data_IF_896379968263
#
_entry.id   IF_896379968263
#
_cell.length_a   1.000
_cell.length_b   1.000
_cell.length_c   1.000
_cell.angle_alpha   90.00
_cell.angle_beta   90.00
_cell.angle_gamma   90.00
#
_symmetry.space_group_name_H-M   'P 1'
#
loop_
_entity.id
_entity.type
_entity.pdbx_description
1 polymer ?
#
# COMPACT_ATOMS: atom_id res chain seq x y z
N UNK A 1 6.34 13.31 20.47
CA UNK A 1 6.76 12.17 19.27
C UNK A 1 8.36 12.29 19.16
N UNK A 2 8.82 10.75 19.72
CA UNK A 2 9.90 9.89 19.01
C UNK A 2 10.47 10.36 17.37
N UNK A 3 11.42 10.77 17.41
CA UNK A 3 12.05 10.38 16.13
C UNK A 3 12.92 9.79 15.52
N UNK A 4 12.94 9.47 14.41
CA UNK A 4 14.11 8.17 13.80
C UNK A 4 14.60 8.30 12.69
N UNK A 5 16.09 8.10 12.28
CA UNK A 5 16.88 8.65 11.28
C UNK A 5 16.60 7.67 10.24
N UNK A 6 16.30 8.36 9.17
CA UNK A 6 15.46 7.79 8.12
C UNK A 6 16.88 7.12 6.70
N UNK A 7 17.25 6.52 7.36
CA UNK A 7 19.36 6.05 6.60
C UNK A 7 19.50 7.17 6.24
N UNK A 8 20.74 7.25 5.52
CA UNK A 8 21.54 8.38 4.56
C UNK A 8 20.66 9.51 4.46
N UNK A 9 19.41 9.66 4.15
CA UNK A 9 18.89 10.86 3.66
C UNK A 9 18.93 11.73 4.96
N UNK A 10 19.38 11.45 6.33
CA UNK A 10 19.29 12.46 7.23
C UNK A 10 18.21 12.99 8.01
N UNK A 11 17.29 12.64 7.18
CA UNK A 11 15.35 13.06 7.58
C UNK A 11 15.24 12.47 9.13
N UNK A 12 14.72 13.44 9.91
CA UNK A 12 14.88 12.62 11.08
C UNK A 12 13.01 13.05 11.38
N UNK A 13 12.49 11.51 10.67
CA UNK A 13 10.98 11.71 10.68
C UNK A 13 10.32 10.79 11.70
N UNK A 14 9.10 11.27 12.32
CA UNK A 14 8.06 10.55 13.36
C UNK A 14 8.17 8.95 13.47
N UNK A 15 8.25 8.50 14.66
CA UNK A 15 8.94 7.17 14.75
C UNK A 15 7.03 6.48 14.31
N UNK A 16 5.95 7.07 14.14
CA UNK A 16 4.59 6.59 13.41
C UNK A 16 4.62 7.97 12.41
N UNK A 17 4.71 7.89 11.53
CA UNK A 17 4.41 8.62 10.35
C UNK A 17 2.79 8.58 9.52
N UNK A 18 2.41 9.53 8.75
CA UNK A 18 1.45 9.68 8.41
C UNK A 18 1.07 8.82 6.83
N UNK A 19 0.26 7.95 6.47
CA UNK A 19 0.20 7.11 5.35
C UNK A 19 -1.24 7.94 4.49
N UNK A 20 -1.20 8.48 3.81
CA UNK A 20 -1.94 9.78 3.19
C UNK A 20 -3.11 8.68 2.08
N UNK A 21 -3.34 7.63 1.80
CA UNK A 21 -3.96 7.15 1.11
C UNK A 21 -5.30 7.04 0.97
N UNK A 22 -5.95 7.06 2.24
CA UNK A 22 -7.41 7.22 2.85
C UNK A 22 -7.94 8.27 3.08
N UNK A 23 -7.13 9.67 3.15
CA UNK A 23 -7.83 11.05 2.64
C UNK A 23 -8.95 11.08 1.84
N UNK A 24 -8.49 10.47 0.57
CA UNK A 24 -9.15 10.77 -0.80
C UNK A 24 -10.30 10.15 -0.66
N UNK A 25 -10.94 9.64 -0.14
CA UNK A 25 -11.93 8.88 0.12
C UNK A 25 -13.04 9.48 1.36
N UNK A 26 -12.61 10.61 2.20
CA UNK A 26 -12.98 11.93 3.11
C UNK A 26 -13.39 12.73 2.17
N UNK A 27 -14.06 13.55 2.40
CA UNK A 27 -14.76 14.97 2.35
C UNK A 27 -13.21 15.73 2.75
N UNK A 28 -12.79 16.79 1.37
CA UNK A 28 -11.76 17.95 1.77
C UNK A 28 -11.69 18.46 2.62
N UNK A 29 -12.18 19.07 4.01
CA UNK A 29 -12.43 19.52 5.16
C UNK A 29 -11.97 18.48 5.82
N UNK A 30 -12.56 17.46 5.94
CA UNK A 30 -12.28 16.21 7.07
C UNK A 30 -11.19 15.69 6.56
N UNK A 31 -10.52 15.19 5.93
CA UNK A 31 -8.76 15.27 4.98
C UNK A 31 -8.30 16.68 5.69
N UNK A 32 -8.24 17.52 5.48
CA UNK A 32 -7.84 18.82 5.40
C UNK A 32 -7.47 18.54 8.03
N UNK A 33 -8.44 18.30 8.36
CA UNK A 33 -8.35 18.18 9.89
C UNK A 33 -8.19 17.46 10.55
N UNK A 34 -7.60 16.35 10.02
CA UNK A 34 -7.11 14.91 9.91
C UNK A 34 -5.62 15.02 9.50
N UNK A 35 -5.52 15.40 8.58
CA UNK A 35 -3.71 15.77 8.58
C UNK A 35 -3.21 16.85 9.44
N UNK A 36 -3.95 18.13 9.59
CA UNK A 36 -3.56 18.65 10.87
C UNK A 36 -3.36 18.28 12.05
N UNK A 37 -4.32 17.65 12.40
CA UNK A 37 -4.43 16.60 13.88
C UNK A 37 -3.73 16.00 13.95
N UNK A 38 -3.10 14.44 13.02
CA UNK A 38 -1.49 13.91 12.44
C UNK A 38 -0.68 15.12 12.94
N UNK A 39 -0.35 16.58 12.65
CA UNK A 39 1.03 17.15 12.54
C UNK A 39 0.93 17.56 14.15
N UNK A 40 -0.19 18.13 14.72
CA UNK A 40 -0.51 18.51 16.32
C UNK A 40 0.17 17.58 17.07
N UNK A 41 -0.23 16.15 16.63
CA UNK A 41 0.12 14.72 17.43
C UNK A 41 1.63 15.06 17.39
N UNK A 42 2.52 15.35 16.85
CA UNK A 42 3.88 15.14 16.37
C UNK A 42 4.08 14.58 15.60
N UNK A 43 4.01 14.04 14.27
CA UNK A 43 3.79 13.07 13.00
C UNK A 43 4.10 14.38 11.96
N UNK A 44 5.48 14.28 11.30
CA UNK A 44 6.06 15.14 10.77
C UNK A 44 6.37 14.57 9.39
N UNK A 45 6.17 13.53 8.93
CA UNK A 45 6.31 13.05 7.86
C UNK A 45 5.38 12.15 7.20
N UNK A 46 4.74 12.86 5.94
CA UNK A 46 3.88 12.38 5.40
C UNK A 46 4.01 12.09 4.38
N UNK A 47 3.05 10.19 3.73
CA UNK A 47 3.57 10.07 2.39
C UNK A 47 2.35 9.74 1.65
N UNK A 48 2.08 10.27 0.38
CA UNK A 48 1.34 10.30 -0.68
C UNK A 48 2.25 9.63 -2.16
N UNK A 49 0.77 10.08 -2.61
CA UNK A 49 1.36 9.33 -4.38
C UNK A 49 0.76 10.35 -5.48
N UNK A 50 0.99 10.06 -6.94
CA UNK A 50 0.66 10.85 -7.72
C UNK A 50 -0.83 9.96 -7.97
N UNK A 51 -0.80 8.79 -7.57
CA UNK A 51 -2.11 7.63 -8.00
C UNK A 51 -2.94 8.01 -7.12
N UNK A 52 -2.87 8.90 -5.64
CA UNK A 52 -4.18 8.92 -4.97
C UNK A 52 -5.03 9.94 -4.90
N UNK A 53 -6.00 10.02 -6.38
CA UNK A 53 -6.78 11.08 -6.54
C UNK A 53 -6.40 12.07 -6.05
N UNK A 54 -7.10 12.52 -5.08
CA UNK A 54 -7.23 13.86 -3.92
C UNK A 54 -6.31 14.23 -3.36
N UNK A 55 -5.42 13.07 -3.10
CA UNK A 55 -4.52 13.38 -1.77
C UNK A 55 -3.50 13.84 -1.83
N UNK A 56 -2.74 14.49 -2.51
CA UNK A 56 -1.34 15.65 -2.86
C UNK A 56 -2.59 16.82 -2.35
N UNK A 57 -3.51 17.31 -3.04
CA UNK A 57 -3.85 18.65 -2.75
C UNK A 57 -4.41 19.02 -1.65
N UNK A 58 -5.28 17.32 -0.86
CA UNK A 58 -5.45 17.68 0.30
C UNK A 58 -4.18 17.97 1.48
N UNK A 59 -2.90 17.26 1.08
CA UNK A 59 -2.01 17.67 1.69
C UNK A 59 -1.36 18.27 1.51
N UNK A 60 -1.13 19.48 0.37
CA UNK A 60 -0.65 20.61 0.25
C UNK A 60 -1.56 21.42 0.76
N UNK A 61 -2.81 21.80 1.12
CA UNK A 61 -3.73 22.48 1.53
C UNK A 61 -3.84 22.38 3.37
N UNK A 62 -3.56 20.86 3.59
CA UNK A 62 -3.15 20.84 5.34
C UNK A 62 -1.97 21.48 5.84
N UNK A 63 -0.91 20.67 5.11
CA UNK A 63 0.53 21.51 5.30
C UNK A 63 0.64 22.84 5.22
N UNK A 64 0.11 23.66 4.08
CA UNK A 64 0.16 24.87 3.85
C UNK A 64 1.06 25.79 5.04
N UNK A 65 2.36 26.77 5.52
CA UNK A 65 2.66 27.63 6.41
C UNK A 65 3.47 26.62 7.54
N UNK A 66 3.17 25.13 6.65
CA UNK A 66 4.38 24.73 7.58
C UNK A 66 5.84 24.30 7.50
N UNK A 67 6.18 24.84 6.46
CA UNK A 67 7.33 24.64 5.35
C UNK A 67 8.39 23.28 5.86
N UNK A 68 9.07 23.71 6.36
CA UNK A 68 10.51 22.88 6.76
C UNK A 68 9.79 21.31 8.29
N UNK A 69 9.16 22.36 9.05
CA UNK A 69 8.30 21.22 10.33
C UNK A 69 8.38 20.01 9.85
N UNK A 70 7.49 19.97 8.40
CA UNK A 70 6.83 18.49 7.97
C UNK A 70 7.48 18.36 6.64
N UNK A 71 7.55 16.93 6.84
CA UNK A 71 8.47 16.36 5.43
C UNK A 71 7.37 15.49 4.54
N UNK A 72 7.45 15.51 2.86
CA UNK A 72 6.28 15.16 2.10
C UNK A 72 6.90 14.17 1.22
N UNK A 73 6.65 13.38 1.54
CA UNK A 73 7.04 12.02 0.35
C UNK A 73 6.20 11.82 -0.74
N UNK A 74 6.08 11.89 -1.67
CA UNK A 74 5.47 11.44 -2.96
C UNK A 74 5.87 10.08 -4.08
N UNK A 75 4.87 9.92 -5.02
CA UNK A 75 5.67 8.79 -5.36
C UNK A 75 4.92 8.97 -6.89
N UNK A 76 5.65 8.60 -8.14
CA UNK A 76 4.68 8.57 -9.39
C UNK A 76 5.09 7.10 -10.00
N UNK A 77 4.34 6.73 -10.81
CA UNK A 77 4.94 5.60 -11.68
C UNK A 77 5.26 5.74 -13.07
N UNK A 78 6.41 4.90 -12.98
CA UNK A 78 7.15 5.17 -14.28
C UNK A 78 6.23 4.56 -15.43
N UNK A 79 6.13 4.88 -16.72
CA UNK A 79 5.50 4.84 -18.06
C UNK A 79 6.15 4.41 -19.22
N UNK A 80 6.28 6.25 -19.55
CA UNK A 80 7.09 6.85 -20.24
C UNK A 80 7.45 8.37 -19.70
N UNK A 81 8.63 9.05 -20.38
CA UNK A 81 8.82 10.39 -19.55
C UNK A 81 8.17 11.36 -19.76
N UNK A 82 7.30 11.66 -20.91
CA UNK A 82 6.80 12.86 -21.02
C UNK A 82 5.40 12.87 -19.73
N UNK A 83 4.76 11.54 -20.05
CA UNK A 83 3.98 11.23 -18.51
C UNK A 83 4.58 11.49 -17.19
N UNK A 84 5.76 10.84 -17.00
CA UNK A 84 6.62 11.06 -15.84
C UNK A 84 7.10 12.59 -15.21
N UNK A 85 7.25 13.59 -16.33
CA UNK A 85 7.47 14.64 -16.15
C UNK A 85 6.06 15.34 -15.90
N UNK A 86 5.10 15.28 -16.28
CA UNK A 86 3.95 15.46 -16.12
C UNK A 86 3.30 15.56 -14.70
N UNK A 87 3.29 13.81 -14.39
CA UNK A 87 3.30 13.82 -13.10
C UNK A 87 4.16 14.38 -11.74
N UNK A 88 5.51 14.21 -12.19
CA UNK A 88 6.20 15.54 -11.11
C UNK A 88 5.95 16.56 -10.98
N UNK A 89 5.46 17.22 -12.29
CA UNK A 89 5.29 18.72 -12.02
C UNK A 89 3.33 18.49 -11.46
N UNK A 90 2.49 18.08 -11.93
CA UNK A 90 1.71 17.92 -11.11
C UNK A 90 1.87 17.47 -10.19
N UNK A 91 2.18 17.17 -9.19
CA UNK A 91 2.78 16.37 -7.50
C UNK A 91 3.17 17.66 -7.12
N UNK A 92 3.97 18.89 -7.89
CA UNK A 92 4.38 20.14 -7.02
C UNK A 92 3.50 20.85 -6.76
N UNK A 93 2.18 21.46 -8.04
CA UNK A 93 1.46 22.17 -7.79
C UNK A 93 0.61 21.48 -7.25
N UNK A 94 -0.39 20.59 -6.76
CA UNK A 94 -0.58 19.82 -6.01
C UNK A 94 -0.50 19.70 -4.20
N UNK A 95 1.12 19.27 -4.32
CA UNK A 95 0.98 19.19 -2.55
C UNK A 95 1.65 21.14 -2.61
N UNK A 96 1.48 22.12 -3.52
CA UNK A 96 1.96 23.74 -2.91
C UNK A 96 3.34 23.88 -2.47
N UNK A 97 4.27 22.93 -2.54
CA UNK A 97 5.84 23.06 -2.26
C UNK A 97 6.72 23.47 -3.00
N UNK A 98 7.79 23.72 -2.91
CA UNK A 98 8.87 24.49 -3.51
C UNK A 98 9.51 23.09 -3.86
N UNK A 99 9.77 22.84 -2.77
CA UNK A 99 10.45 21.08 -2.71
C UNK A 99 10.01 19.88 -2.18
N UNK A 100 10.26 18.98 -2.27
CA UNK A 100 9.61 17.58 -2.10
C UNK A 100 10.67 17.33 -1.30
N UNK A 101 10.89 16.55 0.08
CA UNK A 101 12.14 15.82 0.83
C UNK A 101 11.91 14.28 0.26
N UNK A 102 11.04 13.63 -0.44
CA UNK A 102 11.55 12.38 -1.09
C UNK A 102 10.56 11.96 -2.29
N UNK A 103 10.79 11.96 -3.21
CA UNK A 103 9.93 11.52 -4.51
C UNK A 103 10.88 10.28 -5.01
N UNK A 104 9.73 9.30 -4.70
CA UNK A 104 9.72 7.81 -5.08
C UNK A 104 9.13 7.40 -6.28
N UNK A 105 10.14 6.35 -7.00
CA UNK A 105 9.19 5.36 -8.29
C UNK A 105 8.45 4.72 -7.17
N UNK A 106 7.39 4.60 -7.92
CA UNK A 106 6.22 3.94 -7.41
C UNK A 106 5.44 2.52 -8.28
N UNK A 107 5.67 1.60 -7.05
CA UNK A 107 5.48 0.25 -7.34
C UNK A 107 6.08 -0.46 -8.60
N UNK A 108 7.32 -0.55 -8.50
CA UNK A 108 8.80 -1.24 -9.19
C UNK A 108 8.67 -2.72 -8.52
N UNK A 109 8.30 -3.49 -9.30
CA UNK A 109 7.90 -4.72 -9.46
C UNK A 109 8.80 -6.03 -9.63
N UNK A 110 9.07 -5.41 -10.96
CA UNK A 110 9.87 -6.24 -12.05
C UNK A 110 10.87 -5.43 -12.73
N UNK A 111 12.09 -6.45 -13.34
CA UNK A 111 13.39 -6.31 -13.44
C UNK A 111 13.11 -5.03 -14.69
N UNK A 112 11.87 -5.51 -15.82
CA UNK A 112 12.35 -4.51 -17.36
C UNK A 112 11.34 -2.52 -16.41
N UNK A 113 10.66 -2.78 -15.77
CA UNK A 113 10.68 -1.65 -14.74
C UNK A 113 11.76 -0.88 -13.95
N UNK A 114 12.70 -1.92 -13.16
CA UNK A 114 13.41 -1.18 -12.70
C UNK A 114 15.21 -0.84 -13.87
N UNK A 115 14.96 -1.94 -14.96
CA UNK A 115 16.13 -0.94 -16.06
C UNK A 115 15.07 -0.48 -16.99
N UNK A 116 14.11 0.00 -17.12
CA UNK A 116 13.91 1.33 -17.84
C UNK A 116 13.77 2.38 -16.85
N UNK A 117 13.53 2.62 -15.38
CA UNK A 117 13.91 3.71 -14.66
C UNK A 117 15.52 3.69 -14.79
N UNK A 118 16.22 3.34 -14.74
CA UNK A 118 17.88 3.27 -14.54
C UNK A 118 18.88 3.46 -15.85
N UNK A 119 17.55 3.01 -17.21
CA UNK A 119 18.12 3.31 -18.44
C UNK A 119 18.91 4.79 -18.65
N UNK A 120 20.08 4.73 -19.31
CA UNK A 120 20.99 6.72 -19.75
C UNK A 120 19.52 7.35 -20.02
N UNK A 121 19.59 8.40 -19.26
CA UNK A 121 18.80 9.81 -20.18
C UNK A 121 17.28 9.54 -19.85
N UNK A 122 17.16 8.12 -18.63
CA UNK A 122 15.50 7.63 -18.44
C UNK A 122 15.23 8.85 -16.98
N UNK A 123 13.76 8.13 -16.09
CA UNK A 123 13.58 9.21 -15.24
C UNK A 123 14.75 9.21 -14.00
N UNK A 124 15.59 7.90 -13.97
CA UNK A 124 16.46 8.09 -12.69
C UNK A 124 17.29 9.21 -12.83
N UNK A 125 18.07 9.73 -14.65
CA UNK A 125 19.06 10.57 -14.31
C UNK A 125 18.03 12.30 -14.39
N UNK A 126 16.99 12.17 -14.93
CA UNK A 126 15.84 13.12 -14.97
C UNK A 126 15.81 13.64 -13.25
N UNK A 127 15.46 12.97 -12.12
CA UNK A 127 15.03 12.94 -10.98
C UNK A 127 16.77 13.66 -10.52
N UNK A 128 17.89 12.76 -10.75
CA UNK A 128 18.97 13.48 -10.34
C UNK A 128 19.12 14.62 -10.47
N UNK A 129 18.74 15.31 -11.83
CA UNK A 129 19.09 16.56 -12.13
C UNK A 129 18.07 17.60 -11.49
N UNK A 130 16.88 17.38 -10.71
CA UNK A 130 15.84 17.81 -10.16
C UNK A 130 16.31 17.74 -8.97
N UNK A 131 16.97 16.69 -8.33
CA UNK A 131 17.67 17.00 -7.02
C UNK A 131 19.15 17.97 -7.05
N UNK A 132 19.56 18.22 -8.42
CA UNK A 132 20.66 18.90 -8.40
C UNK A 132 20.05 20.50 -7.88
N UNK A 133 19.10 21.00 -8.87
CA UNK A 133 18.79 22.15 -8.53
C UNK A 133 17.48 22.49 -7.27
N UNK A 134 17.46 21.32 -6.22
CA UNK A 134 16.82 21.90 -5.37
C UNK A 134 15.38 21.42 -5.19
N UNK A 135 15.24 21.07 -6.08
CA UNK A 135 13.32 20.55 -6.33
C UNK A 135 12.75 19.54 -5.36
N UNK A 136 13.90 18.59 -5.53
CA UNK A 136 13.60 17.02 -4.73
C UNK A 136 14.96 16.72 -3.37
N UNK A 137 15.36 16.43 -2.71
CA UNK A 137 15.97 16.34 -1.70
C UNK A 137 16.43 14.88 -2.31
N UNK A 138 15.89 13.80 -1.60
CA UNK A 138 15.84 12.51 -1.70
C UNK A 138 14.91 11.37 -2.75
N UNK A 139 15.59 10.37 -3.20
CA UNK A 139 14.92 9.50 -4.54
C UNK A 139 15.24 8.07 -3.96
N UNK A 140 13.54 7.55 -3.73
CA UNK A 140 13.07 6.38 -3.03
C UNK A 140 12.69 5.23 -4.56
N UNK A 141 12.49 4.24 -3.81
CA UNK A 141 11.79 3.03 -4.40
C UNK A 141 10.58 2.58 -3.72
N UNK A 142 9.69 2.12 -4.55
CA UNK A 142 8.31 1.37 -3.56
C UNK A 142 8.00 -0.06 -4.36
N UNK A 143 7.62 -0.87 -3.48
CA UNK A 143 7.73 -1.93 -4.57
C UNK A 143 6.37 -2.97 -3.48
N UNK A 144 5.52 -3.84 -4.06
CA UNK A 144 4.78 -4.74 -3.34
C UNK A 144 5.73 -6.64 -3.21
N UNK A 145 6.75 -6.31 -3.63
CA UNK A 145 7.38 -7.65 -4.22
C UNK A 145 8.79 -7.37 -3.14
N UNK A 146 8.86 -7.35 -2.02
CA UNK A 146 10.14 -7.60 -0.68
C UNK A 146 11.34 -7.61 -1.42
N UNK A 147 11.08 -8.96 -2.11
CA UNK A 147 12.27 -10.24 -2.67
C UNK A 147 13.62 -9.32 -3.56
N UNK A 148 12.22 -8.18 -4.72
CA UNK A 148 12.66 -8.31 -5.78
C UNK A 148 13.64 -7.21 -5.32
N UNK A 149 13.32 -6.27 -4.43
CA UNK A 149 13.61 -5.06 -3.93
C UNK A 149 15.23 -4.89 -3.76
N UNK A 150 15.94 -6.44 -3.31
CA UNK A 150 17.19 -7.09 -2.87
C UNK A 150 18.16 -6.18 -4.29
N UNK A 151 17.36 -6.52 -5.59
CA UNK A 151 18.64 -6.36 -6.62
C UNK A 151 18.17 -4.91 -6.96
N UNK A 152 17.00 -3.96 -6.54
CA UNK A 152 16.90 -2.63 -6.42
C UNK A 152 18.13 -1.86 -5.47
N UNK A 153 18.08 -2.49 -4.79
CA UNK A 153 19.15 -1.68 -3.31
C UNK A 153 20.65 -2.19 -3.86
N UNK A 154 21.29 -3.68 -4.54
CA UNK A 154 22.16 -3.42 -4.93
C UNK A 154 22.88 -2.66 -5.61
N UNK A 155 21.90 -2.04 -6.47
CA UNK A 155 22.33 -0.87 -7.58
C UNK A 155 22.81 0.22 -6.93
N UNK A 156 22.84 0.31 -5.39
CA UNK A 156 23.22 1.98 -4.83
C UNK A 156 22.55 3.16 -4.86
N UNK A 157 21.66 2.93 -6.30
CA UNK A 157 20.88 4.54 -6.41
C UNK A 157 19.87 5.12 -5.73
N UNK A 158 19.29 3.98 -5.05
CA UNK A 158 17.91 4.79 -3.75
C UNK A 158 18.51 4.97 -1.94
N UNK A 159 17.58 5.72 -1.84
CA UNK A 159 18.14 6.43 -0.81
C UNK A 159 17.29 6.09 0.48
N UNK A 160 15.63 5.88 -0.22
CA UNK A 160 14.74 4.97 0.77
C UNK A 160 14.36 3.82 0.04
N UNK A 161 14.01 2.59 0.69
CA UNK A 161 12.99 1.35 0.30
C UNK A 161 11.67 1.13 1.12
N UNK A 162 10.52 1.58 0.12
CA UNK A 162 9.35 1.35 0.66
C UNK A 162 8.66 -0.25 0.26
N UNK A 163 8.25 -0.71 0.93
CA UNK A 163 7.76 -2.31 1.10
C UNK A 163 6.68 -2.42 2.00
N UNK A 164 5.76 -4.08 1.77
CA UNK A 164 4.88 -4.16 2.30
C UNK A 164 5.57 -4.60 3.81
N UNK A 165 4.79 -4.53 5.21
CA UNK A 165 5.61 -4.96 6.41
C UNK A 165 4.65 -4.76 7.34
N UNK A 166 4.44 -6.09 8.19
CA UNK A 166 3.38 -6.19 9.06
C UNK A 166 3.83 -7.77 10.00
N UNK A 167 3.51 -8.24 11.19
CA UNK A 167 3.52 -9.70 11.75
C UNK A 167 2.73 -10.82 10.89
N UNK A 168 2.38 -10.44 9.37
CA UNK A 168 1.79 -11.06 8.43
C UNK A 168 2.96 -11.78 7.57
N UNK A 169 3.46 -10.26 7.01
CA UNK A 169 4.31 -10.08 5.81
C UNK A 169 5.61 -9.64 6.26
N UNK A 170 6.12 -10.77 6.81
CA UNK A 170 7.62 -10.56 7.80
C UNK A 170 8.89 -10.84 6.69
N UNK A 171 8.56 -11.10 5.84
CA UNK A 171 9.72 -12.06 4.86
C UNK A 171 11.30 -10.81 4.97
N UNK A 172 10.86 -9.17 4.25
CA UNK A 172 11.57 -7.83 4.56
C UNK A 172 12.53 -8.27 5.35
N UNK A 173 12.34 -9.39 7.02
CA UNK A 173 13.65 -9.23 7.67
C UNK A 173 14.40 -10.11 7.39
N UNK A 174 14.45 -10.89 6.34
CA UNK A 174 15.48 -12.52 6.39
C UNK A 174 16.50 -11.83 5.71
N UNK A 175 16.30 -10.74 4.08
CA UNK A 175 17.87 -10.39 3.66
C UNK A 175 17.23 -8.81 3.45
N UNK A 176 16.19 -8.38 3.17
CA UNK A 176 16.16 -7.14 2.77
C UNK A 176 15.84 -5.84 3.37
N UNK A 177 15.88 -6.26 4.61
CA UNK A 177 16.06 -4.82 6.19
C UNK A 177 18.05 -5.19 6.56
N UNK A 178 17.87 -6.22 6.64
CA UNK A 178 19.85 -6.52 7.08
C UNK A 178 20.44 -5.74 5.53
N UNK A 179 20.26 -5.97 3.81
CA UNK A 179 20.74 -5.13 3.08
C UNK A 179 20.69 -4.17 3.31
N UNK A 180 19.28 -3.11 3.51
CA UNK A 180 19.00 -1.93 3.69
C UNK A 180 19.98 -1.17 4.69
N UNK A 181 20.33 -2.02 5.87
CA UNK A 181 21.13 -1.43 6.83
C UNK A 181 22.28 -1.08 6.84
N UNK A 182 22.69 -2.14 5.96
CA UNK A 182 24.47 -2.08 5.10
C UNK A 182 24.56 -1.19 4.44
N UNK A 183 23.82 -0.88 4.08
CA UNK A 183 23.48 0.50 2.79
C UNK A 183 23.34 1.41 3.03
N UNK A 184 23.05 1.92 4.24
CA UNK A 184 22.12 3.12 5.56
C UNK A 184 21.16 3.40 4.06
N UNK A 185 19.75 2.66 3.96
CA UNK A 185 19.18 2.96 3.25
C UNK A 185 18.24 3.11 4.10
N UNK A 186 16.98 3.97 4.40
CA UNK A 186 15.89 4.24 4.84
C UNK A 186 14.93 3.36 4.71
N UNK A 187 14.14 2.57 5.44
CA UNK A 187 12.92 1.48 5.72
C UNK A 187 11.86 2.82 5.73
N UNK A 188 11.44 2.22 4.75
CA UNK A 188 9.30 2.67 5.26
C UNK A 188 8.76 1.65 4.80
N UNK A 189 7.50 1.38 5.60
CA UNK A 189 6.76 0.61 5.63
C UNK A 189 4.86 1.17 5.37
N UNK A 190 4.69 0.33 4.33
CA UNK A 190 3.40 0.38 4.61
C UNK A 190 2.79 -0.83 4.51
N UNK A 191 1.27 -0.71 4.51
CA UNK A 191 0.53 -1.51 4.98
C UNK A 191 0.46 -2.05 6.40
N UNK A 192 0.86 -1.84 7.63
CA UNK A 192 1.25 -2.08 9.03
C UNK A 192 -0.05 -2.27 9.24
N UNK A 193 -1.11 -1.26 9.08
CA UNK A 193 -2.28 -3.08 9.78
C UNK A 193 -3.00 -3.69 8.31
N UNK A 194 -2.36 -4.26 7.47
CA UNK A 194 -2.72 -5.24 6.85
C UNK A 194 -3.48 -4.53 5.42
N UNK A 195 -3.65 -3.03 5.52
CA UNK A 195 -4.52 -2.67 4.67
C UNK A 195 -6.17 -2.24 5.72
N UNK A 196 -6.32 -2.26 6.80
CA UNK A 196 -7.37 -2.42 7.76
C UNK A 196 -7.70 -3.74 7.86
N UNK A 197 -7.53 -5.31 7.30
CA UNK A 197 -8.08 -6.71 7.67
C UNK A 197 -7.79 -6.80 9.30
N UNK A 198 -6.36 -6.12 9.98
CA UNK A 198 -6.35 -6.17 11.73
C UNK A 198 -7.46 -5.30 12.36
N UNK A 199 -7.70 -6.17 13.37
CA UNK A 199 -8.93 -5.58 14.54
C UNK A 199 -8.25 -5.02 15.69
N UNK A 200 -6.43 -5.04 15.51
CA UNK A 200 -5.55 -4.13 16.58
C UNK A 200 -4.92 -3.59 15.92
N UNK A 201 -5.05 -2.30 16.14
CA UNK A 201 -4.17 -1.80 15.07
C UNK A 201 -2.56 -1.22 16.05
N UNK A 202 -3.62 -0.77 17.31
CA UNK A 202 -2.32 -0.74 18.71
C UNK A 202 -1.39 -2.33 18.24
N UNK A 203 -1.75 -2.98 18.40
CA UNK A 203 -1.03 -4.30 18.51
C UNK A 203 0.02 -4.52 17.12
N UNK A 204 -0.67 -4.47 16.38
CA UNK A 204 0.15 -4.13 14.96
C UNK A 204 1.49 -3.24 14.71
N UNK A 205 0.90 -2.42 15.21
CA UNK A 205 1.87 -0.80 15.47
C UNK A 205 2.87 -1.32 15.96
N UNK A 206 2.95 -1.71 17.46
CA UNK A 206 3.86 -1.88 18.43
C UNK A 206 4.55 -2.86 18.20
N UNK A 207 4.13 -4.19 17.31
CA UNK A 207 4.81 -5.27 17.00
C UNK A 207 6.20 -4.72 15.45
N UNK A 208 5.42 -3.54 15.19
CA UNK A 208 6.31 -2.86 14.32
C UNK A 208 7.61 -2.27 14.54
N UNK A 209 7.31 -1.66 15.40
CA UNK A 209 7.99 -0.85 16.71
C UNK A 209 9.27 -1.18 17.24
N UNK A 210 8.94 -2.42 17.29
CA UNK A 210 10.39 -3.23 18.16
C UNK A 210 11.70 -3.48 17.17
N UNK A 211 11.07 -3.02 15.72
CA UNK A 211 12.40 -2.22 14.58
C UNK A 211 12.31 -0.95 14.86
N UNK A 212 13.46 -0.34 15.43
CA UNK A 212 13.96 0.60 15.79
C UNK A 212 13.98 2.02 14.95
N UNK A 213 14.68 1.31 13.43
CA UNK A 213 14.82 2.13 12.31
C UNK A 213 13.94 1.36 11.14
N UNK A 214 12.93 1.10 11.38
CA UNK A 214 11.77 1.08 10.40
C UNK A 214 10.37 1.79 10.52
N UNK A 215 10.38 2.65 9.47
CA UNK A 215 9.43 3.80 9.74
C UNK A 215 7.98 3.47 9.50
N UNK A 216 6.99 2.84 10.24
CA UNK A 216 5.44 2.59 9.61
C UNK A 216 5.16 3.59 9.19
N UNK A 217 3.68 3.83 8.11
CA UNK A 217 2.88 4.67 7.92
C UNK A 217 1.56 4.01 7.64
N UNK A 218 1.16 4.05 8.76
CA UNK A 218 -0.57 3.81 8.65
C UNK A 218 -0.91 4.55 7.68
N UNK A 219 -2.32 4.17 7.11
CA UNK A 219 -3.00 5.05 6.42
C UNK A 219 -3.91 5.37 7.25
N UNK A 220 -4.34 6.72 7.55
CA UNK A 220 -5.09 7.31 8.39
C UNK A 220 -6.37 8.31 7.56
N UNK A 221 -7.66 8.34 7.78
CA UNK A 221 -8.32 9.69 7.36
C UNK A 221 -9.60 9.71 8.66
N UNK A 222 -9.47 9.68 9.65
CA UNK A 222 -10.26 9.88 10.79
C UNK A 222 -9.06 9.90 12.29
N UNK A 223 -9.85 10.95 12.93
CA UNK A 223 -8.92 11.38 13.92
C UNK A 223 -8.45 10.18 15.37
N UNK A 224 -9.59 9.10 14.97
CA UNK A 224 -9.88 8.23 16.04
C UNK A 224 -8.56 7.19 15.82
N UNK A 225 -8.37 6.98 14.15
CA UNK A 225 -7.20 6.07 13.65
C UNK A 225 -6.10 6.77 14.03
N UNK A 226 -5.70 7.97 13.89
CA UNK A 226 -4.47 8.59 14.66
C UNK A 226 -4.54 8.74 15.74
N UNK A 227 -5.01 8.49 17.15
CA UNK A 227 -4.99 8.28 18.71
C UNK A 227 -4.76 6.72 18.74
N UNK A 228 -5.65 5.75 18.08
CA UNK A 228 -5.34 4.77 18.38
C UNK A 228 -3.60 4.15 18.00
N UNK A 229 -3.39 4.32 16.54
CA UNK A 229 -2.43 4.04 16.17
C UNK A 229 -0.83 4.56 17.39
N UNK A 230 -1.62 5.95 17.44
CA UNK A 230 -0.38 6.86 19.04
C UNK A 230 -0.35 5.79 19.62
N UNK A 231 -1.77 5.21 20.46
CA UNK A 231 -1.44 3.98 21.77
C UNK A 231 0.02 3.02 21.46
N UNK A 232 0.40 2.78 20.39
CA UNK A 232 1.23 1.78 20.54
C UNK A 232 2.81 2.60 20.57
N UNK A 233 2.69 3.44 20.83
CA UNK A 233 3.96 4.38 21.05
C UNK A 233 4.11 3.64 22.74
N UNK A 234 3.34 3.53 23.52
CA UNK A 234 2.97 3.70 25.11
C UNK A 234 3.47 2.14 25.31
N UNK A 235 3.84 1.29 24.68
CA UNK A 235 3.58 -0.44 25.65
C UNK A 235 4.13 -1.39 24.07
N UNK A 236 4.70 -2.24 24.55
CA UNK A 236 5.31 -3.34 23.69
C UNK A 236 4.09 -4.27 23.78
N UNK A 237 4.05 -4.99 22.25
CA UNK A 237 2.68 -6.03 22.68
C UNK A 237 2.88 -7.34 23.77
N UNK A 238 1.93 -7.33 25.14
CA UNK A 238 2.01 -7.82 26.34
C UNK A 238 1.65 -9.37 25.35
N UNK A 239 1.67 -10.44 26.84
CA UNK A 239 1.35 -11.77 26.18
C UNK A 239 0.27 -12.26 25.12
N UNK A 240 -0.75 -11.55 25.64
CA UNK A 240 -2.26 -11.39 25.39
C UNK A 240 -2.04 -10.88 23.77
N UNK A 241 -1.75 -10.21 23.58
CA UNK A 241 -1.25 -9.16 22.32
C UNK A 241 -0.79 -9.83 21.43
N UNK A 242 0.13 -11.10 22.06
CA UNK A 242 1.11 -11.92 20.79
C UNK A 242 0.67 -13.08 21.04
N UNK A 243 -0.53 -13.51 21.81
CA UNK A 243 -0.90 -15.02 21.48
C UNK A 243 -2.34 -14.67 20.41
N UNK A 244 -2.69 -13.29 20.51
CA UNK A 244 -3.57 -13.23 19.34
C UNK A 244 -3.25 -12.73 18.05
N UNK A 245 -1.63 -12.43 18.16
CA UNK A 245 -1.14 -12.43 17.25
C UNK A 245 -0.44 -13.30 16.49
N UNK A 246 -0.48 -14.48 16.97
CA UNK A 246 -0.15 -15.78 16.56
C UNK A 246 -1.33 -16.24 15.82
N UNK A 247 -2.86 -15.96 16.30
CA UNK A 247 -4.26 -16.40 16.04
C UNK A 247 -4.38 -16.17 14.30
N UNK A 248 -4.29 -14.71 14.96
CA UNK A 248 -4.33 -14.12 13.05
C UNK A 248 -3.49 -14.40 12.28
N UNK A 249 -2.13 -15.08 12.79
CA UNK A 249 -1.14 -15.57 11.86
C UNK A 249 -1.73 -16.93 11.13
N UNK A 250 -1.78 -17.72 12.21
CA UNK A 250 -2.56 -18.79 11.22
C UNK A 250 -4.06 -18.51 10.75
N UNK A 251 -4.90 -18.13 10.84
CA UNK A 251 -6.27 -17.37 10.78
C UNK A 251 -5.76 -17.55 9.17
N UNK A 252 -5.10 -15.82 9.45
CA UNK A 252 -4.93 -15.32 7.89
C UNK A 252 -3.71 -15.66 6.68
N UNK A 253 -2.72 -16.61 6.96
CA UNK A 253 -1.85 -16.90 6.52
C UNK A 253 -1.88 -17.84 5.75
N UNK A 254 -3.54 -18.07 5.68
CA UNK A 254 -3.83 -19.23 4.39
C UNK A 254 -4.92 -18.65 3.64
N UNK A 255 -4.96 -17.23 3.77
CA UNK A 255 -6.27 -16.59 3.08
C UNK A 255 -5.83 -15.58 2.25
N UNK A 256 -4.93 -14.64 3.23
CA UNK A 256 -4.19 -13.41 3.19
C UNK A 256 -3.59 -13.04 1.84
N UNK A 257 -4.32 -12.80 1.04
CA UNK A 257 -3.46 -12.02 -0.39
C UNK A 257 -2.66 -10.94 -0.01
N UNK A 258 -1.33 -10.99 -0.27
CA UNK A 258 -0.48 -10.49 -0.14
C UNK A 258 -0.02 -9.01 -1.25
N UNK A 259 -0.85 -9.74 -2.43
CA UNK A 259 -0.53 -8.44 -3.75
C UNK A 259 0.46 -8.51 -4.78
N UNK A 260 1.43 -9.89 -4.33
CA UNK A 260 2.44 -9.78 -5.54
C UNK A 260 2.36 -10.28 -6.92
N UNK A 261 1.11 -11.00 -7.51
CA UNK A 261 0.74 -10.55 -8.27
C UNK A 261 1.66 -12.25 -9.14
N UNK A 262 2.36 -13.07 -8.40
CA UNK A 262 2.68 -14.28 -9.63
C UNK A 262 1.85 -15.13 -9.82
N UNK A 263 0.48 -15.10 -8.92
CA UNK A 263 -0.34 -16.32 -9.26
C UNK A 263 -0.96 -15.18 -10.99
N UNK A 264 -0.47 -14.22 -11.79
CA UNK A 264 -0.63 -13.44 -13.16
C UNK A 264 0.07 -13.95 -13.85
N UNK A 265 -0.13 -14.05 -14.96
CA UNK A 265 -1.18 -13.73 -15.57
C UNK A 265 -1.98 -15.40 -15.61
N UNK A 266 -3.65 -15.33 -15.58
CA UNK A 266 -4.61 -16.47 -15.80
C UNK A 266 -4.65 -17.04 -17.13
N UNK A 267 -4.91 -18.22 -17.26
CA UNK A 267 -4.87 -18.46 -19.09
C UNK A 267 -6.59 -18.24 -18.80
N UNK A 268 -7.51 -17.96 -18.24
CA UNK A 268 -8.89 -17.68 -18.71
C UNK A 268 -8.97 -16.11 -18.43
N UNK A 269 -8.20 -15.30 -18.38
CA UNK A 269 -7.97 -13.97 -17.65
C UNK A 269 -8.57 -13.57 -17.25
N UNK A 270 -8.92 -14.34 -15.58
CA UNK A 270 -9.31 -14.32 -14.06
C UNK A 270 -8.38 -13.01 -13.68
N UNK A 271 -8.84 -12.01 -12.94
CA UNK A 271 -7.98 -10.96 -12.24
C UNK A 271 -7.85 -11.39 -10.97
N UNK A 272 -7.74 -12.89 -10.73
CA UNK A 272 -7.44 -13.77 -9.51
C UNK A 272 -7.00 -12.71 -7.94
N UNK A 273 -5.68 -12.11 -8.76
CA UNK A 273 -5.40 -11.45 -7.37
C UNK A 273 -6.49 -9.87 -6.49
N UNK A 274 -7.16 -9.78 -7.74
CA UNK A 274 -7.86 -8.76 -7.51
C UNK A 274 -9.11 -9.21 -6.54
N UNK A 275 -9.69 -10.40 -7.46
CA UNK A 275 -10.96 -10.54 -6.71
C UNK A 275 -10.79 -11.47 -5.06
N UNK A 276 -9.82 -11.83 -4.93
CA UNK A 276 -9.35 -12.65 -3.69
C UNK A 276 -9.45 -11.42 -2.65
N UNK A 277 -8.82 -10.02 -3.14
CA UNK A 277 -8.94 -8.50 -2.17
C UNK A 277 -10.25 -7.98 -2.12
N UNK A 278 -11.01 -8.15 -3.21
CA UNK A 278 -12.05 -7.30 -3.59
C UNK A 278 -12.93 -7.06 -2.09
N UNK A 279 -13.49 -8.06 -1.13
CA UNK A 279 -14.04 -7.91 -0.09
C UNK A 279 -13.72 -6.83 1.38
N UNK A 280 -12.35 -6.67 0.81
CA UNK A 280 -11.16 -6.01 1.50
C UNK A 280 -10.96 -5.12 1.07
N UNK A 281 -10.74 -4.59 -0.01
CA UNK A 281 -10.71 -3.49 -0.52
C UNK A 281 -12.07 -2.41 -0.45
N UNK A 282 -13.49 -3.16 -0.77
CA UNK A 282 -14.64 -2.68 -0.80
C UNK A 282 -15.06 -2.18 0.65
N UNK A 283 -14.51 -3.36 2.01
CA UNK A 283 -14.91 -2.72 3.28
C UNK A 283 -14.17 -1.16 3.46
N UNK A 284 -13.05 -1.16 2.88
CA UNK A 284 -11.79 0.22 3.28
C UNK A 284 -12.29 1.17 2.08
N UNK A 285 -12.64 1.14 1.37
CA UNK A 285 -12.89 2.29 0.43
C UNK A 285 -14.59 2.71 0.42
N UNK A 286 -15.19 1.66 0.86
CA UNK A 286 -16.88 2.10 1.23
C UNK A 286 -17.77 1.09 -0.88
N UNK A 287 -18.46 0.50 0.14
CA UNK A 287 -19.25 -0.63 -0.91
C UNK A 287 -19.95 0.09 -2.00
N UNK A 288 -20.24 1.57 -2.16
CA UNK A 288 -20.57 1.88 -2.92
C UNK A 288 -20.05 3.10 -4.10
N UNK A 289 -18.67 2.34 -3.58
CA UNK A 289 -17.43 2.06 -4.84
C UNK A 289 -17.50 1.23 -5.65
N UNK A 290 -18.29 0.27 -5.80
CA UNK A 290 -18.69 -0.82 -6.96
C UNK A 290 -19.11 -0.41 -7.75
N UNK A 291 -18.62 -0.85 -8.71
CA UNK A 291 -19.41 -0.55 -10.04
C UNK A 291 -19.39 -1.92 -10.92
N UNK A 292 -20.35 -1.88 -12.13
CA UNK A 292 -20.66 -3.19 -13.25
C UNK A 292 -19.37 -3.46 -13.31
N UNK A 293 -18.30 -2.94 -13.75
CA UNK A 293 -17.11 -3.78 -14.32
C UNK A 293 -16.35 -4.69 -13.13
N UNK A 294 -16.90 -4.07 -12.20
CA UNK A 294 -16.46 -4.64 -10.85
C UNK A 294 -17.17 -6.22 -10.77
N UNK A 295 -18.55 -6.26 -11.21
CA UNK A 295 -19.65 -7.07 -11.65
C UNK A 295 -19.03 -7.90 -12.86
N UNK A 296 -18.36 -7.31 -13.69
CA UNK A 296 -18.43 -8.40 -14.62
C UNK A 296 -17.37 -9.53 -14.23
N UNK A 297 -16.09 -8.48 -13.07
CA UNK A 297 -14.87 -9.46 -12.93
C UNK A 297 -15.10 -10.68 -12.11
N UNK A 298 -16.08 -10.60 -11.37
CA UNK A 298 -16.71 -11.17 -10.03
C UNK A 298 -17.48 -12.12 -10.98
N UNK A 299 -18.14 -11.87 -12.30
CA UNK A 299 -18.88 -12.96 -12.74
C UNK A 299 -17.43 -13.60 -13.33
N UNK A 300 -16.94 -13.12 -13.96
CA UNK A 300 -16.12 -14.18 -14.57
C UNK A 300 -14.91 -14.64 -13.52
N UNK A 301 -14.75 -14.43 -12.59
CA UNK A 301 -14.10 -15.59 -11.24
C UNK A 301 -15.28 -16.70 -10.69
N UNK A 302 -16.37 -17.02 -11.22
CA UNK A 302 -17.00 -18.11 -11.37
C UNK A 302 -16.91 -18.83 -12.24
N UNK A 303 -16.08 -18.46 -13.33
CA UNK A 303 -15.96 -19.55 -14.17
C UNK A 303 -14.63 -20.10 -14.11
N UNK A 304 -13.98 -20.04 -13.20
CA UNK A 304 -12.66 -20.37 -13.02
C UNK A 304 -12.21 -21.95 -13.27
N UNK A 305 -11.56 -22.53 -13.80
CA UNK A 305 -11.66 -24.01 -14.33
C UNK A 305 -10.88 -24.73 -13.30
N UNK A 306 -10.80 -24.27 -12.08
CA UNK A 306 -9.88 -25.33 -11.29
C UNK A 306 -8.21 -25.80 -11.85
N UNK A 307 -7.74 -25.05 -12.53
CA UNK A 307 -6.56 -25.30 -13.60
C UNK A 307 -5.19 -25.98 -12.09
N UNK A 308 -5.58 -24.85 -11.52
CA UNK A 308 -4.06 -25.13 -10.16
C UNK A 308 -3.15 -24.19 -10.52
N UNK A 309 -3.05 -23.34 -12.38
CA UNK A 309 -2.02 -22.15 -12.05
C UNK A 309 -1.91 -21.31 -11.77
N UNK A 310 -2.54 -20.80 -11.29
CA UNK A 310 -2.10 -19.64 -10.37
C UNK A 310 -1.68 -19.96 -8.71
N UNK A 311 -2.49 -21.36 -8.34
CA UNK A 311 -2.15 -21.51 -7.03
C UNK A 311 -0.76 -22.19 -6.63
N UNK A 312 -0.28 -22.97 -7.72
CA UNK A 312 1.04 -23.71 -8.31
C UNK A 312 2.18 -22.20 -7.95
N UNK A 313 1.99 -20.68 -8.27
CA UNK A 313 2.95 -19.85 -8.80
C UNK A 313 2.70 -18.77 -7.67
N UNK A 314 1.67 -19.44 -6.29
CA UNK A 314 1.44 -18.45 -5.14
C UNK A 314 2.93 -18.73 -4.16
N UNK A 315 3.65 -18.23 -4.04
CA UNK A 315 4.61 -18.52 -2.44
C UNK A 315 4.10 -18.62 -1.35
N UNK A 316 2.97 -18.36 -1.05
CA UNK A 316 2.46 -18.26 0.34
C UNK A 316 1.33 -19.55 0.27
N UNK A 317 1.23 -19.94 -0.55
CA UNK A 317 0.18 -21.38 -1.02
C UNK A 317 -1.24 -21.44 -0.97
N UNK A 318 -1.09 -20.22 -1.16
CA UNK A 318 -3.02 -19.36 -0.80
C UNK A 318 -3.77 -21.07 -1.97
N UNK A 319 -4.68 -21.23 -1.40
CA UNK A 319 -6.17 -22.30 -2.12
C UNK A 319 -6.73 -20.82 -3.26
N UNK A 320 -6.04 -20.58 -4.20
CA UNK A 320 -6.18 -19.29 -4.92
C UNK A 320 -7.74 -19.97 -5.81
N UNK A 321 -7.79 -20.99 -6.18
CA UNK A 321 -8.71 -21.35 -6.77
C UNK A 321 -10.14 -21.68 -6.41
N UNK A 322 -10.40 -21.80 -5.24
CA UNK A 322 -11.29 -22.00 -3.89
C UNK A 322 -11.93 -20.27 -3.48
N UNK A 323 -10.19 -19.86 -3.09
CA UNK A 323 -10.32 -18.22 -2.52
C UNK A 323 -11.85 -17.48 -3.91
N UNK A 324 -10.99 -17.59 -4.82
CA UNK A 324 -11.17 -16.86 -6.66
C UNK A 324 -12.90 -16.86 -6.57
N UNK A 325 -13.44 -18.52 -6.79
CA UNK A 325 -14.89 -18.70 -6.20
C UNK A 325 -15.45 -18.03 -5.62
N UNK A 326 -15.07 -18.73 -3.86
CA UNK A 326 -15.80 -18.02 -2.98
C UNK A 326 -16.12 -16.39 -2.67
N UNK A 327 -14.61 -15.66 -2.93
CA UNK A 327 -14.94 -14.32 -3.47
C UNK A 327 -15.81 -13.85 -4.37
N UNK A 328 -16.05 -14.38 -5.26
CA UNK A 328 -16.69 -13.88 -6.37
C UNK A 328 -18.11 -14.12 -5.98
N UNK A 329 -18.30 -15.38 -5.65
CA UNK A 329 -20.23 -15.65 -4.53
C UNK A 329 -20.22 -14.33 -4.04
N UNK A 330 -19.40 -13.91 -2.85
CA UNK A 330 -19.39 -12.41 -2.08
C UNK A 330 -20.17 -11.71 -2.69
N UNK A 331 -19.14 -10.99 -3.48
CA UNK A 331 -18.76 -9.89 -4.10
C UNK A 331 -19.82 -10.02 -4.85
N UNK A 332 -20.66 -10.87 -5.92
CA UNK A 332 -21.57 -10.67 -6.59
C UNK A 332 -22.91 -10.73 -5.63
N UNK A 333 -23.10 -11.23 -4.61
CA UNK A 333 -24.26 -10.77 -2.90
C UNK A 333 -24.05 -9.41 -2.73
N UNK A 334 -22.97 -8.94 -2.50
CA UNK A 334 -22.65 -7.53 -2.78
C UNK A 334 -23.27 -6.90 -3.26
N UNK A 335 -23.15 -6.85 -4.80
CA UNK A 335 -23.56 -6.63 -6.09
C UNK A 335 -25.45 -6.34 -5.63
N UNK A 336 -26.07 -7.39 -5.60
CA UNK A 336 -26.97 -7.45 -4.96
C UNK A 336 -27.50 -6.14 -4.16
N UNK A 337 -26.90 -6.38 -2.97
CA UNK A 337 -26.91 -5.32 -1.64
C UNK A 337 -26.78 -3.80 -2.30
N UNK A 338 -25.87 -3.55 -3.33
CA UNK A 338 -25.20 -2.01 -4.01
C UNK A 338 -26.41 -2.21 -5.36
N UNK A 339 -27.63 -3.00 -5.46
CA UNK A 339 -28.54 -2.15 -6.73
C UNK A 339 -28.04 -2.70 -8.18
N UNK A 340 -26.32 -3.06 -8.17
CA UNK A 340 -26.11 -3.11 -9.46
C UNK A 340 -26.15 -4.64 -10.01
N UNK A 341 -26.98 -5.67 -9.40
CA UNK A 341 -27.62 -6.60 -10.01
C UNK A 341 -28.85 -6.80 -9.35
N UNK A 342 -29.60 -7.70 -10.01
CA UNK A 342 -30.93 -8.54 -9.36
C UNK A 342 -30.19 -9.56 -8.74
N UNK A 343 -31.05 -10.19 -7.87
CA UNK A 343 -31.34 -11.35 -7.25
C UNK A 343 -31.67 -12.92 -8.19
N UNK A 344 -32.54 -12.16 -9.52
CA UNK A 344 -32.57 -13.58 -10.17
C UNK A 344 -31.33 -13.30 -11.03
N UNK A 345 -30.75 -12.19 -11.40
CA UNK A 345 -29.40 -12.54 -12.54
C UNK A 345 -28.05 -12.88 -11.41
N UNK A 346 -27.95 -12.99 -10.23
CA UNK A 346 -27.25 -13.24 -9.43
C UNK A 346 -27.37 -15.24 -9.65
N UNK A 347 -29.19 -15.48 -9.48
CA UNK A 347 -29.07 -16.90 -9.30
C UNK A 347 -28.46 -17.80 -10.88
N UNK A 348 -29.11 -16.59 -12.18
CA UNK A 348 -28.53 -17.21 -13.59
C UNK A 348 -27.47 -17.31 -13.36
N UNK A 349 -26.38 -16.28 -12.42
CA UNK A 349 -24.97 -16.50 -12.98
C UNK A 349 -24.27 -17.57 -12.20
N UNK A 350 -24.71 -17.76 -10.85
CA UNK A 350 -24.38 -19.13 -10.20
C UNK A 350 -25.02 -20.56 -10.78
N UNK A 351 -25.77 -20.58 -11.62
CA UNK A 351 -26.39 -21.87 -12.10
C UNK A 351 -25.44 -21.75 -13.79
N UNK A 352 -25.27 -21.11 -14.24
CA UNK A 352 -24.32 -21.17 -15.34
C UNK A 352 -22.84 -21.79 -15.19
N UNK A 353 -22.34 -21.10 -13.71
CA UNK A 353 -21.08 -21.69 -13.55
C UNK A 353 -20.95 -22.78 -12.65
N UNK A 354 -22.41 -23.46 -12.66
CA UNK A 354 -22.66 -24.19 -11.99
C UNK A 354 -21.85 -24.66 -10.59
N UNK A 355 -22.04 -23.11 -10.16
CA UNK A 355 -21.63 -22.70 -8.39
C UNK A 355 -23.01 -22.53 -7.48
N UNK A 356 -24.19 -23.63 -7.59
CA UNK A 356 -24.94 -22.93 -7.14
C UNK A 356 -24.51 -23.79 -5.63
N UNK A 357 -25.60 -23.49 -4.55
CA UNK A 357 -25.20 -23.74 -3.18
C UNK A 357 -26.40 -24.88 -3.39
N UNK A 358 -25.60 -26.10 -2.50
CA UNK A 358 -26.45 -27.20 -1.82
C UNK A 358 -27.58 -26.72 -0.79
N UNK A 359 -29.04 -26.73 -0.87
CA UNK A 359 -29.99 -26.54 -0.19
C UNK A 359 -30.01 -26.91 0.71
#
# INVERSE_FOLDING_TARGET
>A
MELVRLGKTELMVSKISFGALPIQSVDRDSAVRVVRYAYEQGMNFFDTARSYSTSEEDLGRALKGLGEKVMVATKAVYKDMDKFEKDYETSFNNLQRDYIDLFQFHIVNYREELDAILEKGGPYDYLLEEKKKGRIRHIGITSHRPAFMLEALKTGKFETVQVPFNYIETEPLDELFPLARSLDIGIIVMKPVAGGVFTNNRMAISWILQHPDVVPIPGMCRIEEIEDNLQALNAAPGPADLQQLEADKEELGTVFCRRCDYCMPCPNDIEASFIVRSGMIFKRVGWDKMKESHIKAFSKGLSCTRCGDCQSRCPYELPLTELVIDESKNMLRRGVEQGLLTEAELQQKLKEAGAEEDQ
#
